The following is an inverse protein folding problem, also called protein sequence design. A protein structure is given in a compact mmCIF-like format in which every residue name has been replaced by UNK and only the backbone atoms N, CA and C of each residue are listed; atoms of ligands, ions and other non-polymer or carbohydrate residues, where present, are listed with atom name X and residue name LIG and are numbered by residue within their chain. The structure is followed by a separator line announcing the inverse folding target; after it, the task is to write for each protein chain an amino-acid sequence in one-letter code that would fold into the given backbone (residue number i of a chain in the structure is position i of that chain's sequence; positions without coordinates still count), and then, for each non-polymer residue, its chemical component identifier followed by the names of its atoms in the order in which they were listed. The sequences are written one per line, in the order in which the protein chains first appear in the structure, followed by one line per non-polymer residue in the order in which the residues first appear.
data_IF_331694924512
#
_entry.id   IF_331694924512
#
_cell.length_a   1.000
_cell.length_b   1.000
_cell.length_c   1.000
_cell.angle_alpha   90.00
_cell.angle_beta   90.00
_cell.angle_gamma   90.00
#
_symmetry.space_group_name_H-M   'P 1'
#
loop_
_entity.id
_entity.type
_entity.pdbx_description
1 polymer ?
#
# COMPACT_ATOMS: atom_id res chain seq x y z
N UNK A 1 4.84 -14.13 -27.85
CA UNK A 1 5.44 -15.35 -28.12
C UNK A 1 6.33 -15.78 -27.20
N UNK A 2 6.52 -16.06 -25.92
CA UNK A 2 7.42 -16.20 -24.87
C UNK A 2 8.36 -17.70 -24.86
N UNK A 3 8.93 -17.97 -26.25
CA UNK A 3 9.93 -18.74 -26.70
C UNK A 3 11.51 -18.30 -26.23
N UNK A 4 11.51 -17.21 -26.09
CA UNK A 4 13.38 -16.45 -25.62
C UNK A 4 13.72 -17.01 -24.35
N UNK A 5 13.39 -17.68 -23.31
CA UNK A 5 14.21 -17.42 -21.92
C UNK A 5 14.70 -19.00 -21.60
N UNK A 6 16.05 -19.05 -22.13
CA UNK A 6 16.67 -20.72 -21.39
C UNK A 6 16.58 -21.67 -20.52
N UNK A 7 15.34 -21.26 -19.50
CA UNK A 7 15.64 -22.04 -18.52
C UNK A 7 13.90 -22.26 -17.84
N UNK A 8 13.10 -21.96 -18.33
CA UNK A 8 11.71 -22.19 -17.83
C UNK A 8 11.44 -23.62 -18.91
N UNK A 9 11.58 -25.15 -17.96
CA UNK A 9 10.47 -26.26 -18.28
C UNK A 9 9.20 -25.51 -17.74
N UNK A 10 8.58 -25.34 -18.83
CA UNK A 10 6.72 -25.27 -18.31
C UNK A 10 6.29 -26.76 -18.01
N UNK A 11 6.03 -26.56 -16.71
CA UNK A 11 5.05 -27.45 -15.49
C UNK A 11 3.65 -27.43 -15.66
N UNK A 12 3.27 -28.61 -15.98
CA UNK A 12 1.81 -28.87 -15.95
C UNK A 12 1.07 -28.45 -14.57
N UNK A 13 1.90 -28.27 -13.31
CA UNK A 13 1.52 -27.62 -12.30
C UNK A 13 1.10 -26.35 -12.63
N UNK A 14 1.59 -25.33 -13.17
CA UNK A 14 1.89 -23.87 -13.83
C UNK A 14 0.64 -23.89 -14.78
N UNK A 15 0.53 -24.53 -15.89
CA UNK A 15 -0.58 -24.60 -16.43
C UNK A 15 -2.06 -24.54 -15.83
N UNK A 16 -1.92 -25.59 -14.87
CA UNK A 16 -3.22 -26.36 -13.80
C UNK A 16 -3.42 -25.06 -13.28
N UNK A 17 -2.67 -24.66 -12.80
CA UNK A 17 -3.06 -23.11 -11.74
C UNK A 17 -3.52 -21.56 -12.22
N UNK A 18 -2.74 -21.84 -13.34
CA UNK A 18 -3.09 -20.15 -14.15
C UNK A 18 -4.59 -20.88 -14.95
N UNK A 19 -4.67 -22.22 -15.34
CA UNK A 19 -6.19 -22.49 -15.82
C UNK A 19 -7.26 -22.39 -14.43
N UNK A 20 -6.82 -22.73 -13.23
CA UNK A 20 -7.81 -23.26 -12.01
C UNK A 20 -7.74 -21.57 -11.99
N UNK A 21 -6.48 -20.71 -12.11
CA UNK A 21 -6.92 -19.21 -11.11
C UNK A 21 -7.56 -18.21 -12.26
N UNK A 22 -7.96 -19.14 -13.86
CA UNK A 22 -8.70 -18.06 -14.66
C UNK A 22 -10.49 -18.81 -14.29
N UNK A 23 -10.57 -20.17 -14.46
CA UNK A 23 -11.79 -20.60 -13.95
C UNK A 23 -12.32 -19.89 -12.69
N UNK A 24 -11.64 -20.14 -11.58
CA UNK A 24 -12.21 -19.57 -10.49
C UNK A 24 -12.14 -17.79 -10.26
N UNK A 25 -11.65 -16.90 -11.49
CA UNK A 25 -12.09 -15.84 -11.82
C UNK A 25 -13.35 -15.41 -12.71
N UNK A 26 -13.58 -16.04 -14.16
CA UNK A 26 -14.48 -16.98 -14.55
C UNK A 26 -15.74 -16.84 -13.89
N UNK A 27 -15.84 -17.53 -12.92
CA UNK A 27 -16.69 -18.36 -12.35
C UNK A 27 -17.34 -16.97 -11.05
N UNK A 28 -16.25 -16.63 -10.50
CA UNK A 28 -16.41 -15.20 -9.40
C UNK A 28 -16.75 -14.11 -10.25
N UNK A 29 -16.68 -13.87 -11.59
CA UNK A 29 -17.32 -12.84 -12.22
C UNK A 29 -18.81 -12.92 -12.53
N UNK A 30 -18.84 -14.32 -12.98
CA UNK A 30 -19.90 -14.17 -13.92
C UNK A 30 -21.00 -14.44 -11.98
N UNK A 31 -20.54 -14.52 -11.55
CA UNK A 31 -21.64 -14.76 -10.05
C UNK A 31 -21.92 -13.61 -9.30
N UNK A 32 -20.85 -12.59 -9.67
CA UNK A 32 -21.27 -11.18 -9.10
C UNK A 32 -22.20 -10.55 -10.19
N UNK A 33 -21.96 -10.89 -11.27
CA UNK A 33 -22.57 -10.20 -12.55
C UNK A 33 -24.47 -10.59 -12.11
N UNK A 34 -24.25 -12.18 -12.18
CA UNK A 34 -25.65 -12.72 -11.73
C UNK A 34 -26.52 -12.05 -10.60
N UNK A 35 -25.57 -11.57 -9.31
CA UNK A 35 -26.29 -11.40 -8.67
C UNK A 35 -26.33 -9.58 -8.22
N UNK A 36 -25.91 -9.00 -9.32
CA UNK A 36 -26.43 -7.74 -9.41
C UNK A 36 -25.55 -7.00 -8.91
N UNK A 37 -24.01 -7.56 -8.54
CA UNK A 37 -23.41 -6.96 -7.79
C UNK A 37 -22.82 -4.94 -8.15
N UNK A 38 -23.35 -4.88 -9.49
CA UNK A 38 -23.15 -3.97 -10.09
C UNK A 38 -23.95 -2.86 -9.50
N UNK A 39 -25.23 -2.97 -9.38
CA UNK A 39 -26.33 -2.47 -8.70
C UNK A 39 -26.05 -2.18 -7.00
N UNK A 40 -26.27 -3.42 -6.76
CA UNK A 40 -25.81 -3.22 -5.14
C UNK A 40 -24.52 -1.86 -4.56
N UNK A 41 -23.44 -2.04 -5.70
CA UNK A 41 -22.14 -1.41 -5.60
C UNK A 41 -23.05 -0.27 -5.88
N UNK A 42 -23.49 0.16 -6.93
CA UNK A 42 -24.04 1.95 -7.04
C UNK A 42 -24.70 2.22 -5.96
N UNK A 43 -25.86 1.30 -5.54
CA UNK A 43 -26.47 1.50 -4.21
C UNK A 43 -25.86 1.80 -3.01
N UNK A 44 -24.46 1.06 -2.88
CA UNK A 44 -23.82 1.00 -1.62
C UNK A 44 -22.89 2.29 -1.77
N UNK A 45 -22.21 2.79 -3.20
CA UNK A 45 -21.47 4.20 -3.05
C UNK A 45 -22.68 5.21 -2.92
N UNK A 46 -24.00 5.51 -3.07
CA UNK A 46 -24.71 6.04 -3.15
C UNK A 46 -25.18 6.30 -2.01
N UNK A 47 -25.16 5.60 -0.94
CA UNK A 47 -25.65 5.68 0.35
C UNK A 47 -24.20 5.73 1.60
N UNK A 48 -23.06 5.29 0.59
CA UNK A 48 -22.28 5.43 1.83
C UNK A 48 -21.29 6.33 1.58
N UNK A 49 -21.11 7.14 0.14
CA UNK A 49 -19.89 7.77 0.21
C UNK A 49 -20.60 9.44 -0.24
N UNK A 50 -19.99 10.12 -0.47
CA UNK A 50 -20.11 11.99 -1.05
C UNK A 50 -19.83 11.35 -2.48
N UNK A 51 -20.44 12.57 -3.48
CA UNK A 51 -20.50 12.76 -4.69
C UNK A 51 -19.43 12.14 -5.30
N UNK A 52 -17.80 13.11 -5.11
CA UNK A 52 -16.88 13.05 -5.44
C UNK A 52 -15.63 12.23 -4.44
N UNK A 53 -16.35 10.98 -4.55
CA UNK A 53 -15.62 9.79 -4.10
C UNK A 53 -14.52 8.91 -4.76
N UNK A 54 -14.61 8.95 -5.99
CA UNK A 54 -13.85 8.10 -6.90
C UNK A 54 -12.52 8.25 -6.84
N UNK A 55 -11.66 9.05 -7.05
CA UNK A 55 -10.49 8.69 -7.03
C UNK A 55 -10.17 8.01 -5.15
N UNK A 56 -10.72 8.68 -4.22
CA UNK A 56 -10.50 8.09 -2.85
C UNK A 56 -10.88 6.58 -3.05
N UNK A 57 -11.97 6.42 -3.86
CA UNK A 57 -12.19 4.77 -3.71
C UNK A 57 -11.15 3.76 -4.61
N UNK A 58 -10.47 4.47 -5.62
CA UNK A 58 -10.04 3.51 -6.53
C UNK A 58 -8.73 3.90 -5.72
N UNK A 59 -8.27 4.59 -5.20
CA UNK A 59 -6.53 4.30 -3.84
C UNK A 59 -6.83 3.28 -2.59
N UNK A 60 -8.19 3.21 -2.53
CA UNK A 60 -8.76 2.47 -1.64
C UNK A 60 -8.45 1.20 -1.85
N UNK A 61 -8.80 1.07 -2.97
CA UNK A 61 -9.08 -0.31 -3.87
C UNK A 61 -7.69 -0.85 -4.20
N UNK A 62 -6.72 0.18 -4.45
CA UNK A 62 -5.36 -0.42 -5.15
C UNK A 62 -4.49 -0.70 -3.70
N UNK A 63 -4.82 -0.06 -2.44
CA UNK A 63 -4.04 -0.25 -1.30
C UNK A 63 -3.27 -1.34 -0.84
N UNK A 64 -4.08 -2.74 -0.98
CA UNK A 64 -4.46 -4.25 -0.81
C UNK A 64 -3.22 -4.34 -1.69
N UNK A 65 -3.03 -4.10 -2.87
CA UNK A 65 -2.35 -4.66 -4.10
C UNK A 65 -0.90 -4.10 -3.92
N UNK A 66 -0.90 -2.71 -3.62
CA UNK A 66 0.41 -1.78 -3.03
C UNK A 66 1.59 -2.66 -1.93
N UNK A 67 0.84 -3.42 -0.85
CA UNK A 67 0.95 -4.17 0.34
C UNK A 67 1.50 -5.65 0.07
N UNK A 68 1.11 -5.83 -1.48
CA UNK A 68 1.72 -7.90 -1.82
C UNK A 68 2.88 -7.47 -2.17
N UNK A 69 3.86 -6.16 -2.51
CA UNK A 69 4.79 -5.99 -2.61
C UNK A 69 5.81 -6.44 -0.91
N UNK A 70 6.69 -7.33 -0.54
CA UNK A 70 7.53 -7.48 0.34
C UNK A 70 8.44 -6.16 0.36
N UNK A 71 7.50 -5.11 1.80
CA UNK A 71 8.27 -4.20 2.23
C UNK A 71 9.13 -4.25 3.17
N UNK A 72 10.23 -3.43 3.00
CA UNK A 72 11.38 -3.64 4.44
C UNK A 72 10.59 -3.36 6.02
N UNK A 73 9.67 -2.93 6.09
CA UNK A 73 8.49 -2.14 7.33
C UNK A 73 7.17 -2.48 6.78
N UNK A 74 6.32 -3.36 7.52
CA UNK A 74 5.05 -3.67 7.26
C UNK A 74 3.90 -2.35 7.40
N UNK A 75 3.16 -2.40 5.95
CA UNK A 75 2.15 -1.45 5.81
C UNK A 75 3.67 0.19 5.45
N UNK A 76 4.74 0.10 5.59
CA UNK A 76 5.68 1.10 4.95
C UNK A 76 5.43 0.82 3.19
N UNK A 77 4.89 1.69 2.63
CA UNK A 77 4.46 2.23 1.12
C UNK A 77 5.14 3.31 0.89
N UNK A 78 6.08 3.67 -0.26
CA UNK A 78 6.58 4.82 -0.38
C UNK A 78 7.89 4.83 -0.63
N UNK A 79 9.03 3.74 0.26
CA UNK A 79 10.37 3.53 -0.28
C UNK A 79 11.23 3.55 -1.72
N UNK A 80 11.05 4.65 -2.12
CA UNK A 80 11.94 5.29 -3.56
C UNK A 80 13.15 5.56 -3.36
N UNK A 81 13.46 6.12 -2.38
CA UNK A 81 14.89 6.88 -1.86
C UNK A 81 16.16 5.88 -2.36
N UNK A 82 16.07 4.64 -1.86
CA UNK A 82 16.79 4.16 -1.34
C UNK A 82 17.28 2.73 -2.76
N UNK A 83 16.28 3.20 -3.29
CA UNK A 83 16.31 2.40 -4.75
C UNK A 83 16.70 3.49 -6.18
N UNK A 84 16.45 4.38 -5.98
CA UNK A 84 17.15 5.49 -6.76
C UNK A 84 18.22 6.04 -6.78
N UNK A 85 18.78 5.78 -5.27
CA UNK A 85 20.43 6.11 -4.24
C UNK A 85 20.72 4.48 -5.45
N UNK A 86 20.84 3.34 -5.34
CA UNK A 86 21.33 2.42 -5.92
C UNK A 86 20.91 2.31 -7.61
N UNK A 87 20.05 3.13 -7.95
CA UNK A 87 20.39 2.86 -9.44
C UNK A 87 21.06 3.96 -10.12
N UNK A 88 21.49 5.13 -9.26
CA UNK A 88 21.93 6.24 -9.55
C UNK A 88 23.41 6.04 -9.40
N UNK A 89 23.80 5.47 -8.66
CA UNK A 89 25.14 4.66 -8.15
C UNK A 89 25.55 3.55 -9.38
N UNK A 90 24.72 2.85 -9.86
CA UNK A 90 24.86 2.10 -10.89
C UNK A 90 24.88 2.50 -12.13
N UNK A 91 24.16 3.87 -12.51
CA UNK A 91 24.57 4.30 -13.73
C UNK A 91 25.80 5.49 -13.69
N UNK A 92 26.41 6.03 -12.52
CA UNK A 92 27.22 6.49 -12.27
C UNK A 92 28.42 5.97 -11.82
N UNK A 93 28.59 4.90 -12.06
CA UNK A 93 29.72 3.39 -11.52
C UNK A 93 30.54 4.55 -12.81
N UNK A 94 31.99 4.61 -12.71
CA UNK A 94 33.34 4.90 -13.53
C UNK A 94 33.03 6.21 -14.09
N UNK A 95 32.28 7.40 -13.60
CA UNK A 95 31.81 8.60 -14.05
C UNK A 95 32.13 9.17 -12.64
N UNK A 96 33.33 10.51 -12.72
CA UNK A 96 33.22 11.44 -11.42
C UNK A 96 31.94 12.16 -11.20
N UNK A 97 30.79 11.58 -11.42
CA UNK A 97 29.83 12.69 -10.95
C UNK A 97 29.30 11.99 -9.51
N UNK A 98 29.83 10.42 -9.62
CA UNK A 98 29.36 9.60 -8.26
C UNK A 98 29.78 10.21 -6.92
N UNK A 99 31.50 10.88 -7.21
CA UNK A 99 31.44 11.53 -5.95
C UNK A 99 30.25 12.77 -5.27
N UNK A 100 29.56 12.98 -6.25
CA UNK A 100 28.22 14.22 -6.34
C UNK A 100 27.02 13.92 -5.20
N UNK A 101 27.00 12.07 -5.44
CA UNK A 101 25.85 11.44 -4.87
C UNK A 101 25.83 11.59 -3.54
N UNK A 102 25.21 12.34 -2.56
CA UNK A 102 25.16 12.06 -1.19
C UNK A 102 25.59 10.44 -0.76
N UNK A 103 26.27 10.36 -0.38
CA UNK A 103 26.51 9.02 0.24
C UNK A 103 26.33 8.43 1.37
N UNK A 104 25.20 7.97 2.24
CA UNK A 104 24.68 8.14 3.24
C UNK A 104 25.39 6.69 3.91
N UNK A 105 26.50 7.32 5.08
CA UNK A 105 26.81 5.84 6.03
C UNK A 105 25.52 4.71 5.51
N UNK A 106 25.91 3.48 4.94
CA UNK A 106 25.58 2.48 4.98
C UNK A 106 24.75 1.72 6.07
N UNK A 107 24.65 2.44 7.34
CA UNK A 107 24.49 1.65 8.85
C UNK A 107 23.29 0.54 8.37
N UNK A 108 23.79 -0.89 8.46
CA UNK A 108 22.79 -1.95 8.03
C UNK A 108 22.18 -2.37 9.08
N UNK A 109 21.68 -0.96 9.95
CA UNK A 109 21.07 -0.75 11.44
C UNK A 109 18.96 -1.46 11.27
N UNK A 110 18.54 -2.39 11.95
CA UNK A 110 17.56 -2.35 11.52
C UNK A 110 16.65 -1.08 12.18
N UNK A 111 15.36 -0.49 11.89
CA UNK A 111 14.30 0.13 12.36
C UNK A 111 14.42 0.13 13.43
N UNK A 112 14.48 1.43 14.32
CA UNK A 112 14.68 1.45 16.01
C UNK A 112 12.97 1.36 15.94
N UNK A 113 12.75 -0.30 16.86
CA UNK A 113 11.22 -0.13 17.38
C UNK A 113 10.45 0.81 17.29
N UNK A 114 10.64 1.58 17.92
CA UNK A 114 9.75 2.88 17.64
C UNK A 114 8.92 3.32 16.37
N UNK A 115 10.20 3.58 15.90
CA UNK A 115 9.99 4.13 14.05
C UNK A 115 9.17 3.05 13.38
N UNK A 116 9.70 1.77 13.57
CA UNK A 116 8.80 1.03 12.75
C UNK A 116 7.19 0.72 13.34
N UNK A 117 7.42 0.50 15.05
CA UNK A 117 5.65 0.87 15.20
C UNK A 117 4.79 2.70 14.50
N UNK A 118 5.72 3.40 14.50
CA UNK A 118 5.07 4.52 14.20
C UNK A 118 4.62 3.99 12.44
N UNK A 119 5.49 3.69 11.73
CA UNK A 119 5.15 3.37 10.53
C UNK A 119 4.22 2.47 10.37
N UNK A 120 3.88 1.67 11.07
CA UNK A 120 3.18 0.28 11.13
C UNK A 120 1.38 1.44 11.48
N UNK A 121 1.82 2.27 12.15
CA UNK A 121 0.48 3.06 12.74
C UNK A 121 0.05 4.13 11.92
N UNK A 122 0.54 4.68 11.14
CA UNK A 122 0.47 5.34 10.12
C UNK A 122 0.08 4.82 8.69
N UNK A 123 0.70 4.01 8.41
CA UNK A 123 0.37 2.80 7.28
C UNK A 123 -0.94 2.52 7.58
N UNK A 124 -1.68 1.70 8.77
CA UNK A 124 -2.98 1.88 9.27
C UNK A 124 -3.85 3.11 9.13
N UNK A 125 -2.90 3.89 9.52
CA UNK A 125 -4.16 5.42 9.95
C UNK A 125 -4.19 5.98 8.26
N UNK A 126 -3.30 6.22 7.60
CA UNK A 126 -3.32 6.81 6.01
C UNK A 126 -4.84 6.14 5.49
N UNK A 127 -4.90 4.65 4.95
CA UNK A 127 -6.06 4.71 4.28
C UNK A 127 -7.49 4.86 5.37
N UNK A 128 -7.36 4.55 6.59
CA UNK A 128 -8.43 4.79 7.22
C UNK A 128 -8.91 6.42 7.14
N UNK A 129 -8.14 7.56 7.35
CA UNK A 129 -8.76 8.68 7.36
C UNK A 129 -8.85 9.02 5.54
N UNK A 130 -8.41 8.28 4.58
CA UNK A 130 -8.44 8.61 3.53
C UNK A 130 -10.22 7.82 3.10
N UNK A 131 -10.29 6.84 3.69
CA UNK A 131 -11.82 6.68 3.60
C UNK A 131 -12.78 7.32 4.59
N UNK A 132 -12.73 7.86 5.30
CA UNK A 132 -13.16 9.03 6.22
C UNK A 132 -13.68 10.31 6.00
N UNK A 133 -12.70 10.89 4.47
CA UNK A 133 -12.42 12.10 3.92
C UNK A 133 -13.87 11.62 3.06
N UNK A 134 -14.16 10.79 2.93
CA UNK A 134 -15.49 10.26 1.50
C UNK A 134 -16.54 9.81 2.07
N UNK A 135 -16.20 8.84 3.67
CA UNK A 135 -17.58 8.27 4.10
C UNK A 135 -18.73 9.29 4.70
N UNK A 136 -20.00 9.06 4.87
CA UNK A 136 -21.18 9.69 5.25
C UNK A 136 -21.06 10.26 7.06
N UNK A 137 -21.17 8.73 7.57
CA UNK A 137 -21.75 8.60 8.74
C UNK A 137 -21.01 7.68 9.82
N UNK A 138 -20.35 7.74 10.72
CA UNK A 138 -19.48 7.77 12.03
C UNK A 138 -19.52 5.83 12.01
N UNK A 139 -20.95 5.43 12.40
CA UNK A 139 -20.86 3.62 12.03
C UNK A 139 -20.32 3.23 11.21
N UNK A 140 -20.58 3.83 9.53
CA UNK A 140 -19.93 2.90 8.61
C UNK A 140 -18.35 3.30 8.71
N UNK A 141 -17.90 4.07 8.90
CA UNK A 141 -16.29 4.91 9.08
C UNK A 141 -15.85 3.71 10.47
N UNK A 142 -16.67 3.49 11.67
CA UNK A 142 -16.45 2.25 12.78
C UNK A 142 -16.08 1.10 11.76
N UNK A 143 -16.90 0.41 10.82
CA UNK A 143 -16.78 -0.60 9.97
C UNK A 143 -15.69 -0.79 8.92
N UNK A 144 -15.87 0.66 8.50
CA UNK A 144 -14.50 0.36 7.13
C UNK A 144 -13.42 0.16 8.09
N UNK A 145 -12.73 0.68 9.16
CA UNK A 145 -11.96 0.81 10.20
C UNK A 145 -11.61 -0.91 9.99
N UNK A 146 -12.22 -1.74 10.33
CA UNK A 146 -12.38 -3.24 10.79
C UNK A 146 -11.76 -3.66 9.69
N UNK A 147 -12.29 -3.32 8.44
CA UNK A 147 -12.31 -3.94 6.77
C UNK A 147 -11.13 -3.60 6.04
N UNK A 148 -10.53 -2.41 6.42
CA UNK A 148 -8.89 -1.75 5.94
C UNK A 148 -8.13 -2.63 6.81
N UNK A 149 -8.27 -2.87 8.56
CA UNK A 149 -7.15 -3.68 9.21
C UNK A 149 -7.44 -4.74 8.68
N UNK A 150 -8.62 -5.31 8.70
CA UNK A 150 -8.30 -7.28 8.00
C UNK A 150 -7.76 -7.28 6.74
N UNK A 151 -8.33 -6.39 5.99
CA UNK A 151 -7.64 -6.45 4.16
C UNK A 151 -5.86 -6.32 4.11
N UNK A 152 -5.56 -5.12 5.51
CA UNK A 152 -4.24 -5.21 5.43
C UNK A 152 -3.37 -6.12 6.16
N UNK A 153 -4.08 -7.06 7.07
CA UNK A 153 -3.39 -7.71 7.60
C UNK A 153 -3.62 -9.15 6.48
N UNK A 154 -4.37 -9.56 6.18
CA UNK A 154 -4.68 -10.02 5.06
C UNK A 154 -3.89 -10.20 3.68
N UNK A 155 -3.51 -8.86 3.27
CA UNK A 155 -2.45 -8.60 1.89
C UNK A 155 -1.33 -8.74 2.33
N UNK A 156 -0.32 -8.52 3.82
CA UNK A 156 0.91 -8.51 4.50
C UNK A 156 0.95 -9.91 4.51
N UNK A 157 0.19 -10.97 5.09
CA UNK A 157 0.48 -12.07 5.49
C UNK A 157 0.48 -12.96 3.98
N UNK A 158 -0.52 -12.69 3.14
CA UNK A 158 -0.65 -13.37 1.85
C UNK A 158 0.81 -13.22 0.98
N UNK A 159 1.09 -11.52 1.02
CA UNK A 159 2.35 -11.52 0.16
C UNK A 159 3.59 -11.95 1.24
N UNK A 160 3.53 -12.23 2.23
CA UNK A 160 4.44 -13.80 3.33
C UNK A 160 4.75 -14.69 2.59
N UNK A 161 3.40 -14.73 2.87
CA UNK A 161 3.15 -16.37 2.47
C UNK A 161 3.92 -16.76 0.90
N UNK A 162 3.28 -16.02 0.22
CA UNK A 162 3.75 -16.34 -1.41
C UNK A 162 5.04 -16.01 -1.56
N UNK A 163 6.02 -14.76 -0.71
CA UNK A 163 7.13 -14.74 -0.54
C UNK A 163 8.08 -15.90 -0.14
N UNK A 164 8.02 -16.48 0.86
CA UNK A 164 8.46 -17.33 1.82
C UNK A 164 7.97 -18.53 2.15
N UNK A 165 6.31 -19.00 1.40
CA UNK A 165 5.75 -20.11 2.10
C UNK A 165 4.94 -19.58 2.74
N UNK A 166 3.87 -20.95 3.29
CA UNK A 166 2.91 -20.23 4.05
C UNK A 166 2.95 -20.43 5.62
N UNK A 167 4.12 -21.08 5.99
CA UNK A 167 4.72 -21.35 7.45
C UNK A 167 4.86 -20.10 7.69
N UNK A 168 5.66 -19.18 6.71
CA UNK A 168 6.11 -17.51 7.36
C UNK A 168 5.51 -16.66 6.77
N UNK A 169 3.98 -17.26 6.98
CA UNK A 169 2.45 -16.22 6.88
C UNK A 169 2.33 -14.71 7.99
N UNK A 170 3.24 -15.20 9.31
CA UNK A 170 2.83 -14.45 10.19
C UNK A 170 4.35 -14.08 10.69
N UNK A 171 5.32 -14.15 10.18
CA UNK A 171 6.83 -13.80 10.28
C UNK A 171 6.59 -12.62 10.47
N UNK A 172 6.47 -11.95 10.00
CA UNK A 172 6.06 -10.42 9.65
C UNK A 172 5.45 -9.70 11.13
N UNK A 173 4.66 -10.01 11.77
CA UNK A 173 4.10 -9.47 13.10
C UNK A 173 4.64 -9.99 14.19
N UNK A 174 5.95 -9.03 14.17
CA UNK A 174 7.05 -8.81 15.58
C UNK A 174 6.02 -7.59 16.32
N UNK A 175 6.58 -7.58 17.71
CA UNK A 175 6.02 -6.88 18.64
C UNK A 175 5.80 -5.46 18.20
N UNK A 176 6.94 -4.88 18.11
CA UNK A 176 6.51 -3.22 17.32
C UNK A 176 5.35 -3.36 16.22
N UNK A 177 5.36 -4.05 15.59
CA UNK A 177 4.67 -4.13 14.37
C UNK A 177 3.17 -4.47 15.45
N UNK A 178 2.59 -5.60 16.09
CA UNK A 178 1.36 -5.67 16.81
C UNK A 178 1.13 -4.09 17.78
N UNK A 179 2.07 -3.73 18.10
CA UNK A 179 1.96 -2.10 19.00
C UNK A 179 1.42 -1.04 17.92
N UNK A 180 2.04 -1.16 16.62
CA UNK A 180 1.97 0.01 15.90
C UNK A 180 0.27 -0.47 15.35
N UNK A 181 -0.13 -1.99 14.62
CA UNK A 181 -2.03 -1.84 14.42
C UNK A 181 -2.26 -1.30 15.42
N UNK A 182 -2.09 -2.00 16.92
CA UNK A 182 -2.99 -1.59 17.97
C UNK A 182 -3.13 -0.16 18.05
N UNK A 183 -1.64 0.74 18.16
CA UNK A 183 -2.01 2.10 18.24
C UNK A 183 -2.31 2.99 17.00
N UNK A 184 -3.03 2.35 15.69
CA UNK A 184 -3.44 2.77 14.50
C UNK A 184 -4.21 2.84 14.59
N UNK A 185 -5.00 1.37 15.07
CA UNK A 185 -6.25 1.07 15.08
C UNK A 185 -6.96 2.22 16.07
N UNK A 186 -6.10 2.35 17.18
CA UNK A 186 -6.99 3.39 18.81
C UNK A 186 -6.93 4.44 17.95
N UNK A 187 -5.90 5.24 17.04
CA UNK A 187 -5.73 6.65 16.25
C UNK A 187 -6.76 6.66 15.98
N UNK A 188 -7.22 5.85 14.45
CA UNK A 188 -8.42 5.64 13.99
C UNK A 188 -9.85 5.62 14.34
N UNK A 189 -9.92 5.01 15.66
CA UNK A 189 -11.29 4.87 16.19
C UNK A 189 -11.41 6.33 17.26
N UNK A 190 -10.13 7.33 18.00
CA UNK A 190 -10.47 8.57 18.58
C UNK A 190 -10.66 9.54 16.81
N UNK A 191 -9.96 9.05 15.68
CA UNK A 191 -10.15 10.00 14.83
C UNK A 191 -12.03 10.14 14.05
N UNK A 192 -13.05 9.27 15.16
CA UNK A 192 -14.13 8.38 13.98
C UNK A 192 -15.07 9.52 13.85
N UNK A 193 -14.81 10.96 14.57
CA UNK A 193 -16.15 12.06 14.52
C UNK A 193 -15.48 13.29 13.98
N UNK A 194 -14.20 13.16 13.63
CA UNK A 194 -13.67 14.07 12.61
C UNK A 194 -13.98 14.80 11.52
N UNK A 195 -14.67 15.58 11.28
CA UNK A 195 -15.14 15.85 9.89
C UNK A 195 -14.24 15.75 8.72
N UNK A 196 -14.94 15.57 7.15
CA UNK A 196 -14.14 15.04 6.92
C UNK A 196 -12.92 15.67 5.95
N UNK A 197 -13.22 17.51 6.13
CA UNK A 197 -12.16 18.19 5.77
C UNK A 197 -11.08 18.00 6.45
N UNK A 198 -11.24 17.98 8.06
CA UNK A 198 -10.24 17.82 8.93
C UNK A 198 -9.60 15.92 8.53
N UNK A 199 -10.19 15.10 8.20
CA UNK A 199 -10.04 13.86 7.67
C UNK A 199 -8.56 14.26 6.04
N UNK A 200 -9.34 14.79 5.66
CA UNK A 200 -8.41 15.47 4.56
C UNK A 200 -6.61 15.79 4.75
N UNK A 201 -6.79 16.86 5.54
CA UNK A 201 -5.43 17.58 6.07
C UNK A 201 -4.31 16.53 6.52
N UNK A 202 -5.58 15.80 7.89
CA UNK A 202 -4.71 14.45 9.00
C UNK A 202 -3.69 14.05 7.55
N UNK A 203 -4.83 13.28 6.59
CA UNK A 203 -4.01 12.45 5.81
C UNK A 203 -3.07 13.14 5.01
N UNK A 204 -2.69 14.35 4.63
CA UNK A 204 -2.10 14.85 4.09
C UNK A 204 -0.61 14.88 5.08
N UNK A 205 -0.67 14.82 6.50
CA UNK A 205 0.22 14.64 7.45
C UNK A 205 0.83 13.58 7.63
N UNK A 206 -0.10 12.87 7.83
CA UNK A 206 0.05 11.41 7.91
C UNK A 206 0.86 11.23 6.84
N UNK A 207 0.76 11.00 5.60
CA UNK A 207 1.19 10.16 4.57
C UNK A 207 2.62 11.08 4.32
N UNK A 208 2.78 12.33 4.90
CA UNK A 208 4.19 13.46 4.93
C UNK A 208 5.09 12.66 5.96
N UNK A 209 4.44 11.99 7.14
CA UNK A 209 5.18 11.83 8.31
C UNK A 209 5.57 10.51 7.96
N UNK A 210 4.47 9.69 7.32
CA UNK A 210 5.20 8.18 6.60
C UNK A 210 6.59 7.95 5.70
N UNK A 211 6.43 8.69 4.84
CA UNK A 211 7.19 8.94 3.76
C UNK A 211 8.41 9.41 4.41
N UNK A 212 8.32 10.49 5.09
CA UNK A 212 9.40 11.09 6.21
C UNK A 212 10.47 10.07 6.48
N UNK A 213 9.35 9.30 7.83
CA UNK A 213 10.09 8.38 8.38
C UNK A 213 10.80 6.82 7.15
N UNK A 214 10.13 6.55 6.37
CA UNK A 214 10.03 5.46 5.83
C UNK A 214 11.63 5.81 4.83
N UNK A 215 11.73 6.85 4.58
CA UNK A 215 13.00 7.47 3.70
C UNK A 215 14.31 8.13 4.38
N UNK A 216 13.20 8.23 5.71
CA UNK A 216 14.71 8.41 6.32
C UNK A 216 15.31 7.31 7.33
N UNK A 217 14.47 5.88 6.95
CA UNK A 217 14.90 4.45 7.73
C UNK A 217 16.39 4.14 7.28
N UNK A 218 17.52 3.79 8.26
CA UNK A 218 18.09 3.18 7.62
C UNK A 218 18.19 1.80 6.97
N UNK A 219 19.28 1.68 5.72
CA UNK A 219 19.02 0.51 5.01
C UNK A 219 18.70 -1.14 5.86
N UNK A 220 17.61 -1.65 5.83
CA UNK A 220 17.48 -2.97 6.87
C UNK A 220 18.57 -4.05 5.72
N UNK A 221 19.22 -4.73 6.36
CA UNK A 221 20.08 -5.49 5.78
C UNK A 221 18.80 -6.93 5.81
N UNK A 222 17.64 -6.84 5.79
CA UNK A 222 16.49 -7.82 5.61
C UNK A 222 16.47 -7.07 4.48
N UNK A 223 15.94 -5.69 4.10
CA UNK A 223 15.63 -5.64 2.48
C UNK A 223 16.64 -6.07 1.58
N UNK A 224 17.71 -6.17 1.84
CA UNK A 224 18.65 -6.56 0.93
C UNK A 224 19.09 -8.37 0.69
N UNK A 225 18.82 -8.51 1.72
CA UNK A 225 18.65 -10.27 2.00
C UNK A 225 17.34 -10.18 0.87
N UNK A 226 16.48 -10.04 1.58
CA UNK A 226 14.85 -10.26 0.61
C UNK A 226 15.17 -9.93 -0.90
N UNK A 227 15.48 -9.16 -1.06
CA UNK A 227 16.04 -8.77 -2.60
C UNK A 227 16.57 -10.04 -3.19
N UNK A 228 17.97 -10.38 -2.94
CA UNK A 228 18.95 -11.21 -3.06
C UNK A 228 17.86 -12.66 -3.39
N UNK A 229 17.56 -12.90 -2.65
CA UNK A 229 16.84 -14.22 -2.37
C UNK A 229 15.76 -14.17 -3.64
N UNK A 230 14.99 -12.86 -3.84
CA UNK A 230 13.48 -12.65 -4.92
C UNK A 230 13.92 -12.26 -5.95
N UNK A 231 14.87 -11.82 -6.48
CA UNK A 231 15.19 -11.45 -8.14
C UNK A 231 16.26 -12.87 -8.19
N UNK A 232 16.42 -13.61 -7.45
CA UNK A 232 16.97 -14.95 -8.11
C UNK A 232 15.70 -15.82 -8.34
N UNK A 233 14.20 -15.40 -7.79
CA UNK A 233 13.51 -16.77 -7.57
C UNK A 233 11.98 -16.33 -8.41
N UNK A 234 12.34 -17.15 -9.03
CA UNK A 234 10.09 -17.60 -9.98
C UNK A 234 9.57 -16.65 -10.26
N UNK A 235 9.41 -15.49 -9.97
CA UNK A 235 8.30 -14.78 -9.89
C UNK A 235 8.47 -12.85 -10.81
N UNK A 236 9.39 -13.08 -11.40
CA UNK A 236 9.51 -11.48 -11.79
C UNK A 236 8.89 -10.68 -12.20
N UNK A 237 7.56 -11.16 -13.37
CA UNK A 237 6.36 -10.56 -13.79
C UNK A 237 5.09 -9.79 -12.78
N UNK A 238 5.35 -10.83 -11.68
CA UNK A 238 3.72 -10.47 -10.89
C UNK A 238 4.01 -9.33 -9.96
N UNK A 239 5.41 -9.30 -9.56
CA UNK A 239 5.29 -8.12 -8.66
C UNK A 239 6.20 -6.95 -8.94
N UNK A 240 6.56 -6.56 -10.02
CA UNK A 240 6.90 -5.23 -10.62
C UNK A 240 6.17 -4.61 -10.49
N UNK A 241 4.81 -4.72 -10.86
CA UNK A 241 3.04 -4.03 -10.97
C UNK A 241 3.37 -3.46 -8.82
N UNK A 242 2.93 -4.41 -8.11
CA UNK A 242 3.09 -4.44 -6.90
C UNK A 242 3.87 -3.58 -6.64
N UNK A 243 5.44 -3.80 -7.05
CA UNK A 243 6.18 -2.74 -6.65
C UNK A 243 5.72 -1.15 -6.78
N UNK A 244 5.97 -1.34 -8.23
CA UNK A 244 5.95 0.66 -8.78
C UNK A 244 4.45 0.80 -7.76
N UNK A 245 3.40 0.19 -7.37
CA UNK A 245 1.90 0.53 -7.17
C UNK A 245 2.78 0.89 -5.14
N UNK A 246 3.11 -0.27 -4.67
CA UNK A 246 3.81 0.13 -3.40
C UNK A 246 4.85 1.46 -3.19
N UNK A 247 5.30 1.99 -4.61
CA UNK A 247 5.79 3.15 -4.45
C UNK A 247 4.82 4.35 -5.01
N UNK A 248 4.37 4.47 -5.71
CA UNK A 248 3.89 5.76 -6.16
C UNK A 248 2.24 5.78 -5.27
N UNK A 249 1.73 4.95 -4.55
CA UNK A 249 0.59 5.09 -3.92
C UNK A 249 0.47 6.25 -2.71
N UNK A 250 1.29 6.11 -2.25
CA UNK A 250 1.46 7.52 -0.93
C UNK A 250 1.52 8.84 -1.58
N UNK A 251 2.24 8.71 -2.76
CA UNK A 251 2.20 10.37 -3.68
C UNK A 251 1.01 10.16 -4.56
N UNK A 252 0.48 9.39 -4.81
CA UNK A 252 -0.96 9.45 -5.48
C UNK A 252 -1.88 9.93 -4.57
N UNK A 253 -2.16 9.08 -3.07
CA UNK A 253 -2.84 9.80 -2.27
C UNK A 253 -2.61 11.35 -1.85
N UNK A 254 -1.64 11.57 -1.76
CA UNK A 254 -1.06 13.06 -1.39
C UNK A 254 -1.49 13.81 -2.40
N UNK A 255 -1.37 13.95 -3.36
CA UNK A 255 -1.55 14.75 -4.52
C UNK A 255 -3.22 14.70 -4.92
N UNK A 256 -3.97 13.46 -4.56
CA UNK A 256 -5.06 13.21 -4.53
C UNK A 256 -5.75 13.96 -3.20
N UNK A 257 -5.29 14.13 -2.25
CA UNK A 257 -6.02 15.14 -1.26
C UNK A 257 -5.50 16.68 -1.17
N UNK A 258 -4.43 16.74 -1.52
CA UNK A 258 -4.15 18.15 -2.23
C UNK A 258 -5.28 18.69 -3.18
N UNK A 259 -5.45 18.28 -4.12
CA UNK A 259 -6.28 18.70 -5.42
C UNK A 259 -7.68 18.83 -4.77
N UNK A 260 -7.97 17.51 -3.60
CA UNK A 260 -9.53 18.02 -3.21
C UNK A 260 -9.38 19.02 -2.29
N UNK A 261 -8.54 19.22 -1.25
CA UNK A 261 -8.58 20.73 -0.51
C UNK A 261 -8.72 22.16 -1.03
N UNK A 262 -7.95 21.91 -2.35
CA UNK A 262 -7.66 22.92 -2.84
C UNK A 262 -9.28 23.41 -3.16
N UNK A 263 -9.61 22.51 -4.08
CA UNK A 263 -11.06 22.88 -4.84
C UNK A 263 -12.52 23.38 -3.70
N UNK A 264 -11.77 23.29 -2.96
CA UNK A 264 -13.15 23.91 -1.74
C UNK A 264 -13.47 25.19 -1.45
N UNK A 265 -12.87 25.97 -2.39
CA UNK A 265 -12.83 27.26 -2.03
C UNK A 265 -13.37 28.30 -3.54
N UNK A 266 -14.60 27.91 -4.18
CA UNK A 266 -15.52 28.49 -4.50
C UNK A 266 -16.87 29.24 -3.81
N UNK A 267 -15.95 30.58 -4.01
CA UNK A 267 -17.66 31.55 -3.29
C UNK A 267 -19.13 30.93 -3.87
N UNK A 268 -19.61 31.03 -2.73
CA UNK A 268 -21.16 31.10 -3.52
C UNK A 268 -21.38 32.18 -3.58
N UNK A 269 -22.06 32.32 -5.08
CA UNK A 269 -22.26 33.29 -5.46
C UNK A 269 -23.95 33.68 -5.02
N UNK A 270 -23.97 34.92 -3.83
CA UNK A 270 -25.52 35.07 -3.39
C UNK A 270 -26.10 35.68 -4.45
N UNK A 271 -27.23 34.91 -4.31
CA UNK A 271 -28.36 35.08 -5.65
C UNK A 271 -28.77 35.96 -4.57
N UNK A 272 -29.14 37.10 -4.56
CA UNK A 272 -29.78 38.51 -4.04
C UNK A 272 -30.98 38.23 -5.11
#
# INVERSE_FOLDING_TARGET
MQTYLPSRVPSNVDFALNTAGALFGAVVSTVLERAGAIDRWTQVRARWFVHDARGALVLLALWPFALLFPASVPFGLGQVYERMEGALVDWFTDTPFLEWLPVRDVELQPLVPGAELLCVALGVLVPCLLGFSVLRSVPRRAAFVVAVVATGVAATALSAALSWGPMHAWAWLSLPVQLGLLAGFIATLILLAVPRRGCAALVMLAVVLHLVLLNQAPASAYFTNTLQTWEQGRFIRFNGLAQWLGWVWPYAVLLYVLLRVSRSEAPNKMRT
#
